data_IF_332439034225
#
_entry.id   IF_332439034225
#
_cell.length_a   1.000
_cell.length_b   1.000
_cell.length_c   1.000
_cell.angle_alpha   90.00
_cell.angle_beta   90.00
_cell.angle_gamma   90.00
#
_symmetry.space_group_name_H-M   'P 1'
#
loop_
_entity.id
_entity.type
_entity.pdbx_description
1 polymer ?
#
# COMPACT_ATOMS: atom_id res chain seq x y z
N UNK A 1 -7.87 3.68 -11.24
CA UNK A 1 -6.66 2.70 -11.37
C UNK A 1 -5.34 3.29 -11.48
N UNK A 2 -5.40 3.66 -10.22
CA UNK A 2 -4.11 2.79 -9.90
C UNK A 2 -3.84 1.54 -10.19
N UNK A 3 -2.35 0.83 -10.92
CA UNK A 3 -2.76 0.15 -11.60
C UNK A 3 -2.92 -1.38 -10.40
N UNK A 4 -3.41 -1.98 -10.94
CA UNK A 4 -3.74 -3.66 -9.71
C UNK A 4 -2.51 -3.37 -9.33
N UNK A 5 -2.83 -3.38 -8.10
CA UNK A 5 -0.75 -2.99 -7.49
C UNK A 5 -0.85 -4.60 -6.84
N UNK A 6 0.60 -5.34 -6.34
CA UNK A 6 1.20 -5.90 -5.75
C UNK A 6 0.18 -5.47 -4.33
N UNK A 7 0.10 -7.12 -4.05
CA UNK A 7 -1.12 -6.74 -2.50
C UNK A 7 -0.04 -6.05 -1.46
N UNK A 8 -0.87 -5.60 -0.04
CA UNK A 8 0.27 -5.33 0.89
C UNK A 8 1.00 -6.25 1.12
N UNK A 9 2.44 -6.50 1.41
CA UNK A 9 3.58 -7.15 1.28
C UNK A 9 3.60 -7.23 2.36
N UNK A 10 4.76 -7.09 3.13
CA UNK A 10 5.28 -7.12 4.46
C UNK A 10 5.22 -6.26 5.63
N UNK A 11 4.24 -6.65 6.52
CA UNK A 11 3.96 -5.82 7.96
C UNK A 11 5.01 -5.12 8.22
N UNK A 12 4.87 -3.90 8.97
CA UNK A 12 6.07 -2.91 9.39
C UNK A 12 6.79 -4.00 10.45
N UNK A 13 7.44 -4.04 10.57
CA UNK A 13 9.00 -4.69 11.56
C UNK A 13 10.20 -4.37 11.29
N UNK A 14 10.93 -4.71 12.47
CA UNK A 14 12.69 -4.44 12.80
C UNK A 14 13.58 -5.99 12.20
N UNK A 15 12.38 -6.93 11.56
CA UNK A 15 13.44 -8.21 11.70
C UNK A 15 13.64 -8.31 9.89
N UNK A 16 15.28 -7.33 9.77
CA UNK A 16 15.23 -6.93 8.10
C UNK A 16 16.12 -7.78 7.30
N UNK A 17 16.78 -9.23 8.29
CA UNK A 17 17.50 -10.06 7.80
C UNK A 17 19.30 -9.40 7.22
N UNK A 18 19.09 -7.65 7.32
CA UNK A 18 19.71 -6.72 6.78
C UNK A 18 20.70 -6.39 7.52
N UNK A 19 22.24 -6.04 8.26
CA UNK A 19 22.60 -5.19 9.48
C UNK A 19 22.25 -3.07 8.96
N UNK A 20 21.97 -2.91 7.77
CA UNK A 20 22.08 -1.65 7.22
C UNK A 20 20.77 -1.65 6.87
N UNK A 21 19.36 -2.27 7.06
CA UNK A 21 17.97 -2.19 6.71
C UNK A 21 17.95 -1.99 8.35
N UNK A 22 17.84 -0.94 9.18
CA UNK A 22 16.69 -0.32 10.17
C UNK A 22 15.66 -1.11 10.63
N UNK A 23 14.47 -0.81 9.54
CA UNK A 23 13.41 -1.17 9.37
C UNK A 23 12.50 -1.80 8.22
N UNK A 24 11.49 -2.42 8.30
CA UNK A 24 10.54 -1.79 7.24
C UNK A 24 9.11 -1.50 7.44
N UNK A 25 8.78 -0.35 6.94
CA UNK A 25 7.40 0.41 7.67
C UNK A 25 7.01 0.77 6.16
N UNK A 26 5.76 0.99 6.43
CA UNK A 26 4.64 1.75 5.17
C UNK A 26 4.79 2.79 5.73
N UNK A 27 5.20 3.86 4.31
CA UNK A 27 5.32 5.53 4.70
C UNK A 27 4.41 5.92 4.10
N UNK A 28 3.29 5.21 3.13
CA UNK A 28 2.04 5.35 2.17
C UNK A 28 1.58 4.74 3.00
N UNK A 29 0.09 5.10 3.32
CA UNK A 29 -0.77 4.01 4.08
C UNK A 29 -2.00 3.61 3.06
N UNK A 30 -1.83 2.20 3.06
CA UNK A 30 -2.12 1.56 1.99
C UNK A 30 -4.08 1.75 2.15
N UNK A 31 -4.65 2.13 0.69
CA UNK A 31 -5.91 2.48 0.55
C UNK A 31 -6.17 3.88 0.12
N UNK A 32 -5.26 4.65 0.57
CA UNK A 32 -5.42 6.15 -0.10
C UNK A 32 -4.62 6.05 -1.20
N UNK A 33 -5.99 7.27 -1.98
CA UNK A 33 -5.79 7.41 -3.36
C UNK A 33 -4.49 8.07 -4.18
N UNK A 34 -3.92 7.63 -4.98
CA UNK A 34 -2.43 8.51 -5.10
C UNK A 34 -3.17 9.73 -6.25
N UNK A 35 -4.43 9.65 -6.91
CA UNK A 35 -4.29 10.72 -7.58
C UNK A 35 -5.99 10.43 -8.04
N UNK A 36 -6.70 11.18 -8.83
CA UNK A 36 -8.19 11.33 -10.00
C UNK A 36 -7.86 9.80 -10.61
N UNK A 37 -6.80 9.40 -11.22
CA UNK A 37 -6.51 8.73 -12.01
C UNK A 37 -7.44 7.38 -12.29
N UNK A 38 -7.91 6.96 -12.96
CA UNK A 38 -9.15 6.13 -14.16
C UNK A 38 -9.59 5.92 -12.81
N UNK A 39 -10.65 6.48 -12.27
CA UNK A 39 -12.07 7.25 -11.36
C UNK A 39 -11.19 6.62 -9.66
N UNK A 40 -10.17 7.16 -9.29
CA UNK A 40 -10.11 6.78 -7.80
C UNK A 40 -10.87 8.69 -7.09
N UNK A 41 -10.34 8.78 -5.91
CA UNK A 41 -10.95 10.14 -5.16
C UNK A 41 -9.53 10.86 -5.34
N UNK A 42 -9.75 11.64 -5.03
CA UNK A 42 -8.28 12.83 -4.76
C UNK A 42 -7.09 11.99 -4.05
N UNK A 43 -6.13 12.97 -4.38
CA UNK A 43 -4.86 12.08 -3.42
C UNK A 43 -5.10 12.49 -2.24
N UNK A 44 -4.33 11.07 -1.70
CA UNK A 44 -4.65 11.34 -0.48
C UNK A 44 -6.34 11.10 0.50
N UNK A 45 -7.26 10.99 0.02
CA UNK A 45 -8.55 10.28 0.18
C UNK A 45 -8.77 9.06 0.37
N UNK A 46 -9.35 8.45 1.01
CA UNK A 46 -9.70 6.92 1.03
C UNK A 46 -10.51 6.63 0.02
N UNK A 47 -9.83 5.18 -0.49
CA UNK A 47 -10.59 4.57 -1.77
C UNK A 47 -10.64 3.02 -1.24
N UNK A 48 -11.87 2.62 -0.81
CA UNK A 48 -12.40 1.60 -0.35
C UNK A 48 -12.09 0.42 -1.44
N UNK A 49 -12.42 0.43 -2.52
CA UNK A 49 -11.82 -0.59 -3.67
C UNK A 49 -10.61 -1.03 -3.59
N UNK A 50 -9.52 0.32 -3.88
CA UNK A 50 -8.32 -0.27 -4.02
C UNK A 50 -7.78 -0.59 -2.35
N UNK A 51 -8.43 -0.26 -1.31
CA UNK A 51 -8.02 -1.44 -0.09
C UNK A 51 -7.98 -2.56 0.04
N UNK A 52 -9.33 -3.22 -0.72
CA UNK A 52 -9.83 -4.55 -0.67
C UNK A 52 -8.78 -5.36 -1.59
N UNK A 53 -8.58 -4.37 -2.60
CA UNK A 53 -7.31 -4.79 -3.66
C UNK A 53 -6.66 -5.51 -3.19
N UNK A 54 -5.72 -4.48 -2.19
CA UNK A 54 -4.37 -4.91 -1.48
C UNK A 54 -5.00 -5.90 -0.74
N UNK A 55 -5.34 -5.66 0.10
CA UNK A 55 -5.97 -6.76 1.20
C UNK A 55 -5.59 -8.03 0.72
N UNK A 56 -6.73 -8.38 -0.60
CA UNK A 56 -6.94 -9.66 -1.02
C UNK A 56 -5.99 -9.92 -1.56
N UNK A 57 -4.89 -9.30 -2.82
CA UNK A 57 -3.85 -9.89 -2.58
C UNK A 57 -2.32 -9.80 -2.23
N UNK A 58 -2.57 -9.76 -0.71
CA UNK A 58 -1.58 -9.75 0.13
C UNK A 58 -1.30 -11.21 0.87
N UNK A 59 -0.25 -11.58 0.23
CA UNK A 59 0.32 -13.16 0.55
C UNK A 59 1.40 -13.46 1.58
#
# INVERSE_FOLDING_TARGET
MQPAGPGARRAADRRTGDPLVAAYIWIKRPGESDDLCRGGPKAGEWFDVYAQELARNAR
#
